data_IF_967898666175
#
_entry.id   IF_967898666175
#
_cell.length_a   1.000
_cell.length_b   1.000
_cell.length_c   1.000
_cell.angle_alpha   90.00
_cell.angle_beta   90.00
_cell.angle_gamma   90.00
#
_symmetry.space_group_name_H-M   'P 1'
#
loop_
_entity.id
_entity.type
_entity.pdbx_description
1 polymer ?
#
# COMPACT_ATOMS: atom_id res chain seq x y z
N UNK A 1 17.38 -27.19 -2.30
CA UNK A 1 16.09 -27.14 -1.62
C UNK A 1 14.85 -27.20 -2.19
N UNK A 2 14.15 -28.19 -2.80
CA UNK A 2 12.68 -27.80 -3.52
C UNK A 2 12.20 -28.15 -2.33
N UNK A 3 11.22 -27.08 -1.78
CA UNK A 3 9.66 -27.14 -0.57
C UNK A 3 8.74 -27.83 -1.88
N UNK A 4 8.75 -29.16 -1.34
CA UNK A 4 7.51 -30.08 -1.52
C UNK A 4 6.20 -29.33 -1.55
N UNK A 5 5.44 -28.68 -2.58
CA UNK A 5 4.22 -28.44 -2.45
C UNK A 5 3.08 -29.54 -1.95
N UNK A 6 3.16 -29.59 -0.76
CA UNK A 6 2.13 -30.42 -0.06
C UNK A 6 1.05 -29.84 0.18
N UNK A 7 0.18 -29.77 -1.40
CA UNK A 7 -1.08 -29.21 -1.30
C UNK A 7 -1.79 -30.49 -1.57
N UNK A 8 -3.26 -31.28 -1.11
CA UNK A 8 -3.66 -32.23 -1.45
C UNK A 8 -4.09 -31.91 -2.78
N UNK A 9 -4.07 -33.45 -3.75
CA UNK A 9 -4.32 -33.34 -4.56
C UNK A 9 -6.00 -33.47 -4.96
N UNK A 10 -6.57 -33.18 -3.99
CA UNK A 10 -8.03 -33.83 -4.12
C UNK A 10 -9.18 -32.95 -3.07
N UNK A 11 -9.01 -31.53 -3.57
CA UNK A 11 -10.29 -31.06 -3.43
C UNK A 11 -11.10 -30.99 -4.35
N UNK A 12 -11.34 -32.55 -4.73
CA UNK A 12 -12.69 -32.26 -5.20
C UNK A 12 -14.03 -32.43 -4.67
N UNK A 13 -14.57 -31.52 -3.85
CA UNK A 13 -15.81 -30.96 -3.51
C UNK A 13 -16.37 -30.79 -4.54
N UNK A 14 -16.74 -30.70 -6.07
CA UNK A 14 -17.80 -30.99 -6.50
C UNK A 14 -18.66 -31.84 -6.27
N UNK A 15 -17.97 -33.65 -6.32
CA UNK A 15 -19.34 -34.91 -6.15
C UNK A 15 -19.91 -34.96 -4.70
N UNK A 16 -19.21 -34.42 -3.68
CA UNK A 16 -19.60 -34.40 -2.54
C UNK A 16 -20.72 -33.18 -2.16
N UNK A 17 -21.36 -32.98 -3.05
CA UNK A 17 -22.69 -32.02 -2.85
C UNK A 17 -23.31 -31.84 -1.62
N UNK A 18 -22.62 -30.45 -0.76
CA UNK A 18 -22.80 -29.65 0.39
C UNK A 18 -23.82 -29.06 0.21
N UNK A 19 -25.36 -28.65 0.62
CA UNK A 19 -26.10 -27.58 0.65
C UNK A 19 -25.83 -26.07 1.08
N UNK A 20 -24.33 -26.46 1.97
CA UNK A 20 -24.18 -24.88 3.04
C UNK A 20 -22.85 -24.53 1.35
N UNK A 21 -22.19 -25.72 1.07
CA UNK A 21 -21.32 -24.93 0.07
C UNK A 21 -22.17 -24.24 -1.08
N UNK A 22 -23.29 -25.16 -1.61
CA UNK A 22 -24.38 -24.39 -2.66
C UNK A 22 -24.89 -23.07 -2.32
N UNK A 23 -25.58 -23.18 -0.89
CA UNK A 23 -25.98 -21.94 -0.29
C UNK A 23 -25.24 -20.71 -0.10
N UNK A 24 -24.07 -21.10 -0.30
CA UNK A 24 -22.99 -20.12 -0.09
C UNK A 24 -22.70 -19.59 -1.63
N UNK A 25 -22.30 -20.53 -2.27
CA UNK A 25 -22.15 -20.26 -4.08
C UNK A 25 -23.46 -19.11 -4.34
N UNK A 26 -24.71 -19.66 -4.39
CA UNK A 26 -26.15 -18.76 -4.28
C UNK A 26 -25.83 -17.42 -3.87
N UNK A 27 -25.63 -17.51 -2.34
CA UNK A 27 -25.44 -16.06 -1.61
C UNK A 27 -24.59 -15.50 -2.38
N UNK A 28 -23.42 -15.65 -3.16
CA UNK A 28 -22.27 -14.68 -3.48
C UNK A 28 -22.85 -14.38 -5.01
N UNK A 29 -23.98 -14.96 -5.45
CA UNK A 29 -24.35 -14.24 -6.78
C UNK A 29 -24.95 -13.29 -6.60
N UNK A 30 -25.47 -12.84 -5.50
CA UNK A 30 -25.79 -11.50 -5.00
C UNK A 30 -25.09 -10.42 -4.51
N UNK A 31 -24.94 -9.76 -5.77
CA UNK A 31 -23.49 -8.22 -5.40
C UNK A 31 -23.52 -7.38 -4.33
N UNK A 32 -24.56 -7.54 -3.81
CA UNK A 32 -24.68 -6.91 -2.06
C UNK A 32 -24.49 -8.11 -1.20
N UNK A 33 -24.97 -9.07 -1.31
CA UNK A 33 -24.59 -10.34 -0.37
C UNK A 33 -22.91 -10.63 -0.56
N UNK A 34 -22.51 -10.75 -1.93
CA UNK A 34 -20.84 -11.14 -2.35
C UNK A 34 -20.15 -9.71 -1.54
N UNK A 35 -20.43 -8.60 -1.34
CA UNK A 35 -19.98 -7.54 -0.53
C UNK A 35 -19.96 -7.14 0.62
N UNK A 36 -21.23 -7.75 1.03
CA UNK A 36 -21.23 -8.12 2.88
C UNK A 36 -20.12 -9.45 3.09
N UNK A 37 -19.80 -10.30 2.79
CA UNK A 37 -19.39 -11.39 3.09
C UNK A 37 -17.76 -10.70 2.45
N UNK A 38 -17.73 -10.14 1.56
CA UNK A 38 -16.07 -9.73 1.19
C UNK A 38 -15.58 -8.36 2.54
N UNK A 39 -16.58 -7.86 3.10
CA UNK A 39 -16.33 -6.72 4.12
C UNK A 39 -16.25 -7.34 5.23
N UNK A 40 -16.81 -8.56 5.39
CA UNK A 40 -16.76 -9.74 6.66
C UNK A 40 -14.91 -10.09 6.52
N UNK A 41 -15.18 -10.65 5.40
CA UNK A 41 -13.20 -11.22 5.31
C UNK A 41 -12.27 -10.61 5.23
N UNK A 42 -12.65 -9.21 4.38
CA UNK A 42 -11.45 -8.08 4.43
C UNK A 42 -11.12 -7.54 5.66
N UNK A 43 -12.13 -7.07 6.81
CA UNK A 43 -11.99 -5.81 7.52
C UNK A 43 -12.26 -4.57 7.03
N UNK A 44 -12.31 -4.70 5.47
CA UNK A 44 -12.67 -2.97 4.91
C UNK A 44 -14.43 -3.08 4.82
N UNK A 45 -15.18 -1.62 5.26
CA UNK A 45 -16.67 -1.69 4.98
C UNK A 45 -17.09 -1.78 3.68
N UNK A 46 -18.26 -2.00 3.18
CA UNK A 46 -19.19 -1.70 1.81
C UNK A 46 -19.06 -1.15 1.33
N UNK A 47 -19.11 0.06 1.52
CA UNK A 47 -18.77 1.37 0.89
C UNK A 47 -17.41 1.68 0.65
N UNK A 48 -16.47 1.16 1.42
CA UNK A 48 -15.18 1.56 0.89
C UNK A 48 -14.61 0.46 0.05
N UNK A 49 -15.43 -0.91 -0.01
CA UNK A 49 -14.76 -2.06 -1.43
C UNK A 49 -15.64 -1.29 -2.37
N UNK A 50 -16.44 -0.43 -2.29
CA UNK A 50 -17.16 -0.22 -3.81
C UNK A 50 -16.72 0.90 -3.79
N UNK A 51 -15.56 2.09 -3.18
CA UNK A 51 -15.28 3.16 -3.62
C UNK A 51 -13.82 2.63 -4.45
N UNK A 52 -13.73 1.49 -4.19
CA UNK A 52 -12.26 0.97 -5.49
C UNK A 52 -12.96 0.81 -6.85
N UNK A 53 -14.28 0.66 -7.05
CA UNK A 53 -14.57 0.56 -7.83
C UNK A 53 -13.99 -1.15 -9.04
N UNK A 54 -13.51 -1.87 -8.20
CA UNK A 54 -13.76 -3.01 -8.61
C UNK A 54 -14.65 -4.03 -8.01
N UNK A 55 -15.73 -3.60 -7.18
CA UNK A 55 -17.20 -4.55 -6.81
C UNK A 55 -17.30 -5.54 -8.31
N UNK A 56 -17.55 -4.71 -8.88
CA UNK A 56 -18.56 -5.76 -10.51
C UNK A 56 -17.29 -6.73 -10.98
N UNK A 57 -16.34 -6.16 -11.01
CA UNK A 57 -15.17 -7.06 -11.58
C UNK A 57 -14.89 -8.17 -11.23
N UNK A 58 -14.54 -7.94 -9.45
CA UNK A 58 -14.49 -8.69 -8.72
C UNK A 58 -15.57 -9.93 -9.00
N UNK A 59 -16.76 -9.50 -8.36
CA UNK A 59 -17.75 -10.33 -8.64
C UNK A 59 -17.76 -10.87 -9.63
N UNK A 60 -17.94 -10.65 -11.21
CA UNK A 60 -17.57 -11.47 -12.12
C UNK A 60 -16.42 -12.83 -11.93
N UNK A 61 -15.21 -12.04 -11.77
CA UNK A 61 -14.16 -13.09 -11.36
C UNK A 61 -14.49 -14.32 -9.95
N UNK A 62 -15.13 -14.15 -9.59
CA UNK A 62 -16.03 -14.67 -8.13
C UNK A 62 -16.47 -15.86 -9.12
N UNK A 63 -17.49 -15.57 -9.49
CA UNK A 63 -18.40 -16.00 -10.41
C UNK A 63 -18.01 -17.12 -11.51
N UNK A 64 -17.14 -16.55 -11.89
CA UNK A 64 -16.24 -17.65 -13.35
C UNK A 64 -15.45 -18.21 -12.55
N UNK A 65 -14.86 -18.23 -11.23
CA UNK A 65 -14.15 -19.85 -10.70
C UNK A 65 -14.47 -20.31 -9.94
N UNK A 66 -15.87 -20.40 -9.40
CA UNK A 66 -16.95 -20.35 -8.82
C UNK A 66 -15.87 -21.23 -7.28
N UNK A 67 -16.57 -19.44 -6.50
CA UNK A 67 -15.34 -20.14 -5.52
C UNK A 67 -15.54 -21.17 -4.52
N UNK A 68 -14.53 -21.68 -4.06
CA UNK A 68 -14.26 -23.30 -3.43
C UNK A 68 -13.66 -22.92 -1.91
N UNK A 69 -13.38 -21.36 -1.98
CA UNK A 69 -13.01 -21.35 -0.45
C UNK A 69 -12.71 -19.69 0.11
N UNK A 70 -12.56 -19.34 1.36
CA UNK A 70 -12.55 -17.76 1.37
C UNK A 70 -11.36 -16.94 1.12
N UNK A 71 -10.12 -17.86 1.19
CA UNK A 71 -8.98 -17.52 0.92
C UNK A 71 -8.49 -17.04 -0.40
N UNK A 72 -9.15 -17.60 -1.72
CA UNK A 72 -9.55 -16.71 -3.14
C UNK A 72 -10.37 -15.58 -2.91
N UNK A 73 -10.94 -15.47 -1.85
CA UNK A 73 -11.86 -14.03 -2.27
C UNK A 73 -10.96 -12.74 -1.58
N UNK A 74 -10.25 -13.30 -0.31
CA UNK A 74 -9.27 -12.33 0.59
C UNK A 74 -8.27 -12.48 -0.51
N UNK A 75 -7.49 -13.12 -1.10
CA UNK A 75 -6.27 -12.76 -2.82
C UNK A 75 -7.02 -11.78 -3.14
N UNK A 76 -8.04 -12.56 -3.84
CA UNK A 76 -8.48 -11.84 -4.94
C UNK A 76 -8.23 -10.02 -4.69
N UNK A 77 -9.15 -9.74 -3.43
CA UNK A 77 -9.36 -8.43 -3.26
C UNK A 77 -8.06 -7.34 -2.70
N UNK A 78 -6.95 -8.22 -2.66
CA UNK A 78 -6.03 -7.65 -1.77
C UNK A 78 -4.96 -7.48 -2.80
N UNK A 79 -5.12 -8.23 -3.79
CA UNK A 79 -3.68 -8.32 -4.68
C UNK A 79 -4.55 -8.07 -6.20
N UNK A 80 -5.98 -8.49 -6.52
CA UNK A 80 -6.16 -8.14 -7.61
C UNK A 80 -6.42 -9.12 -8.72
N UNK A 81 -5.95 -10.31 -8.51
CA UNK A 81 -5.60 -11.45 -9.09
C UNK A 81 -6.09 -12.81 -8.25
N UNK A 82 -6.44 -13.72 -9.15
CA UNK A 82 -7.14 -15.15 -8.57
C UNK A 82 -6.16 -15.85 -8.43
N UNK A 83 -6.03 -16.65 -6.84
CA UNK A 83 -5.09 -17.32 -6.75
C UNK A 83 -4.23 -18.38 -7.92
N UNK A 84 -2.67 -17.91 -8.18
CA UNK A 84 -1.98 -18.73 -9.12
C UNK A 84 -2.50 -18.29 -10.35
N UNK A 85 -3.52 -17.12 -10.59
CA UNK A 85 -3.33 -16.24 -12.03
C UNK A 85 -2.93 -14.92 -11.70
N UNK A 86 -2.42 -14.31 -13.12
CA UNK A 86 -2.48 -13.09 -13.37
C UNK A 86 -3.30 -11.99 -13.14
N UNK A 87 -3.13 -10.82 -12.33
CA UNK A 87 -4.27 -9.62 -12.15
C UNK A 87 -5.54 -9.47 -13.32
N UNK A 88 -6.75 -10.11 -12.74
CA UNK A 88 -8.09 -9.47 -13.91
C UNK A 88 -7.61 -8.55 -14.56
N UNK A 89 -6.94 -6.77 -14.24
CA UNK A 89 -6.95 -6.28 -14.98
C UNK A 89 -5.30 -5.47 -13.98
N UNK A 90 -5.07 -4.05 -15.13
CA UNK A 90 -4.25 -3.55 -14.52
C UNK A 90 -4.70 -2.63 -13.17
N UNK A 91 -6.36 -2.50 -13.99
CA UNK A 91 -7.07 -1.86 -12.39
C UNK A 91 -6.89 -2.67 -11.61
N UNK A 92 -7.40 -3.69 -11.65
CA UNK A 92 -7.90 -4.82 -10.46
C UNK A 92 -5.96 -4.78 -9.51
N UNK A 93 -4.93 -5.17 -10.16
CA UNK A 93 -3.72 -4.89 -9.62
C UNK A 93 -3.49 -3.18 -8.67
N UNK A 94 -3.45 -2.25 -9.25
CA UNK A 94 -3.58 -0.74 -8.86
C UNK A 94 -4.89 -0.10 -7.43
N UNK A 95 -5.55 -1.08 -7.60
CA UNK A 95 -6.92 -0.64 -6.73
C UNK A 95 -6.75 -2.47 -5.54
N UNK A 96 -5.83 -3.07 -5.90
CA UNK A 96 -5.68 -4.15 -4.52
C UNK A 96 -5.68 -3.35 -3.06
N UNK A 97 -6.32 -3.92 -2.44
CA UNK A 97 -6.56 -3.50 -0.88
C UNK A 97 -4.78 -3.41 -0.29
N UNK A 98 -4.31 -4.46 -0.69
CA UNK A 98 -2.40 -4.03 -0.10
C UNK A 98 -2.00 -2.78 -0.28
N UNK A 99 -2.23 -2.43 -0.84
CA UNK A 99 -1.82 -0.70 -1.57
C UNK A 99 -2.13 -0.22 -0.18
N UNK A 100 -3.69 -0.09 -0.38
CA UNK A 100 -4.63 0.59 0.89
C UNK A 100 -4.07 0.38 2.49
N UNK A 101 -3.93 -0.62 2.59
CA UNK A 101 -3.16 -0.93 4.09
C UNK A 101 -1.85 -0.55 4.55
N UNK A 102 -1.28 -0.69 3.60
CA UNK A 102 0.19 -0.26 4.01
C UNK A 102 0.61 1.12 3.22
N UNK A 103 -0.95 2.04 2.88
CA UNK A 103 -0.74 3.57 2.08
C UNK A 103 0.57 3.64 1.18
N UNK A 104 0.68 2.58 0.52
CA UNK A 104 1.52 2.41 -0.69
C UNK A 104 0.93 2.62 -2.29
N UNK A 105 2.05 3.07 -3.30
CA UNK A 105 2.11 3.28 -4.34
C UNK A 105 1.98 1.71 -4.93
N UNK A 106 1.25 1.25 -5.86
CA UNK A 106 1.22 0.19 -6.36
C UNK A 106 3.27 -0.22 -7.55
N UNK A 107 3.59 -1.36 -7.09
CA UNK A 107 5.03 -1.18 -8.16
C UNK A 107 4.26 -1.88 -9.45
N UNK A 108 5.14 -0.62 -10.19
CA UNK A 108 4.79 0.35 -11.96
C UNK A 108 3.54 0.64 -12.03
N UNK A 109 3.10 1.04 -11.09
CA UNK A 109 2.11 2.81 -10.91
C UNK A 109 3.06 3.83 -11.41
N UNK A 110 2.83 5.28 -11.18
CA UNK A 110 3.74 5.99 -11.54
C UNK A 110 4.80 6.09 -10.69
N UNK A 111 5.98 6.48 -10.70
CA UNK A 111 7.04 5.77 -9.52
C UNK A 111 6.64 6.92 -8.50
N UNK A 112 6.44 6.72 -7.31
CA UNK A 112 6.80 8.52 -6.74
C UNK A 112 8.60 8.70 -6.89
N UNK A 113 8.04 10.32 -6.91
CA UNK A 113 9.83 11.01 -7.59
C UNK A 113 10.70 10.71 -6.80
N UNK A 114 11.65 11.51 -7.38
CA UNK A 114 13.18 10.70 -6.89
C UNK A 114 13.23 11.61 -5.35
N UNK A 115 13.39 10.85 -4.44
CA UNK A 115 13.79 11.05 -3.21
C UNK A 115 12.73 10.71 -1.96
N UNK A 116 11.58 9.98 -2.64
CA UNK A 116 10.61 9.50 -2.08
C UNK A 116 10.95 8.04 -1.03
N UNK A 117 12.23 7.34 -1.06
CA UNK A 117 12.65 6.90 0.05
C UNK A 117 13.64 7.54 0.83
N UNK A 118 13.90 8.74 1.15
CA UNK A 118 15.01 9.29 1.71
C UNK A 118 14.13 10.04 2.95
N UNK A 119 12.89 9.84 3.37
CA UNK A 119 11.74 10.50 4.26
C UNK A 119 12.23 9.15 5.24
N UNK A 120 11.89 9.17 6.41
CA UNK A 120 11.70 7.91 7.31
C UNK A 120 10.31 7.93 7.42
N UNK A 121 9.66 6.50 7.34
CA UNK A 121 8.33 5.74 7.26
C UNK A 121 7.51 6.89 8.07
N UNK A 122 6.23 7.39 7.68
CA UNK A 122 4.91 8.05 9.04
C UNK A 122 5.00 6.99 9.83
N UNK A 123 5.19 7.78 10.87
CA UNK A 123 5.35 6.83 12.54
C UNK A 123 7.04 6.17 12.88
N UNK A 124 8.12 6.55 12.43
CA UNK A 124 9.24 6.29 12.62
C UNK A 124 9.71 7.42 13.67
N UNK A 125 8.55 8.20 13.86
CA UNK A 125 9.25 9.33 14.38
C UNK A 125 9.71 9.36 16.42
N UNK A 126 10.49 9.10 16.71
CA UNK A 126 11.14 8.35 17.82
C UNK A 126 11.17 9.52 18.74
N UNK A 127 9.90 9.56 19.66
CA UNK A 127 9.69 10.57 20.31
C UNK A 127 11.15 11.41 21.05
N UNK A 128 11.25 12.30 21.01
CA UNK A 128 12.56 13.15 20.81
C UNK A 128 12.86 13.11 23.05
N UNK A 129 13.99 12.60 23.02
CA UNK A 129 14.55 12.83 24.18
C UNK A 129 13.77 13.61 25.15
N UNK A 130 12.82 13.53 26.02
CA UNK A 130 12.15 14.44 27.45
C UNK A 130 13.40 15.07 27.90
N UNK A 131 13.45 16.33 27.46
CA UNK A 131 14.37 17.60 28.46
C UNK A 131 14.02 17.62 29.67
N UNK A 132 13.93 16.92 30.54
CA UNK A 132 13.35 17.12 31.90
C UNK A 132 14.54 18.04 32.13
N UNK A 133 13.60 19.65 32.43
CA UNK A 133 14.53 20.43 32.62
C UNK A 133 15.05 20.76 34.11
N UNK A 134 15.86 21.25 34.76
CA UNK A 134 16.18 22.33 35.65
C UNK A 134 17.06 21.13 36.51
N UNK A 135 18.45 21.61 36.88
CA UNK A 135 18.84 22.40 37.85
C UNK A 135 20.36 22.75 37.73
N UNK A 136 21.16 24.43 38.24
CA UNK A 136 21.84 24.79 37.41
C UNK A 136 23.18 24.33 38.87
N UNK A 137 24.34 24.55 38.24
CA UNK A 137 25.51 24.91 39.43
C UNK A 137 26.87 25.12 38.20
N UNK A 138 26.72 26.70 38.47
CA UNK A 138 28.20 27.51 38.90
C UNK A 138 29.33 27.52 38.08
N UNK A 139 29.73 28.28 37.08
CA UNK A 139 30.69 29.33 37.75
C UNK A 139 31.91 28.91 36.44
N UNK A 140 32.58 29.83 36.03
CA UNK A 140 33.51 30.26 35.05
C UNK A 140 33.57 31.64 33.83
N UNK A 141 33.23 32.78 33.95
CA UNK A 141 33.73 33.41 33.06
C UNK A 141 35.03 33.43 32.90
N UNK A 142 35.67 33.99 31.55
CA UNK A 142 36.46 34.59 30.88
C UNK A 142 36.83 34.31 29.33
N UNK A 143 36.71 35.58 28.62
CA UNK A 143 37.90 36.15 27.63
C UNK A 143 38.17 35.37 26.47
N UNK A 144 37.85 35.73 25.12
CA UNK A 144 38.41 36.78 24.22
C UNK A 144 38.08 36.61 22.85
N UNK A 145 38.08 37.13 21.91
CA UNK A 145 38.95 37.71 20.93
C UNK A 145 38.01 36.63 19.40
N UNK A 146 37.30 37.02 18.37
CA UNK A 146 37.78 38.32 17.72
C UNK A 146 36.64 38.97 16.11
N UNK A 147 36.81 40.00 15.94
CA UNK A 147 35.92 40.00 14.61
C UNK A 147 36.93 39.85 13.71
N UNK A 148 36.17 39.45 12.46
CA UNK A 148 36.05 40.73 11.12
C UNK A 148 35.05 39.90 9.97
N UNK A 149 34.04 40.21 9.37
CA UNK A 149 33.67 39.84 8.32
C UNK A 149 34.53 40.73 7.22
N UNK A 150 34.98 39.82 6.14
CA UNK A 150 35.04 40.97 4.92
C UNK A 150 35.01 39.90 3.82
N UNK A 151 33.35 39.46 2.88
CA UNK A 151 33.48 39.10 1.61
C UNK A 151 33.82 40.50 0.96
N UNK A 152 34.92 40.70 -0.11
CA UNK A 152 34.75 41.29 -1.18
C UNK A 152 35.17 40.81 -2.38
N UNK A 153 34.70 40.39 -3.42
CA UNK A 153 35.11 39.63 -4.77
C UNK A 153 33.90 40.01 -6.15
N UNK A 154 34.07 41.73 -6.22
CA UNK A 154 33.16 42.30 -7.02
C UNK A 154 33.85 42.87 -8.21
N UNK A 155 34.44 42.40 -9.17
CA UNK A 155 35.24 42.96 -10.50
C UNK A 155 34.13 42.73 -11.90
N UNK A 156 33.28 43.71 -11.96
CA UNK A 156 33.24 43.46 -13.82
C UNK A 156 33.86 43.74 -14.79
N UNK A 157 33.34 44.20 -16.01
CA UNK A 157 32.90 43.91 -17.29
C UNK A 157 33.52 43.44 -18.57
N UNK A 158 32.82 42.37 -19.37
CA UNK A 158 32.87 42.90 -20.86
C UNK A 158 31.91 43.08 -21.70
N UNK A 159 31.88 44.02 -22.29
CA UNK A 159 31.15 44.64 -23.28
C UNK A 159 31.85 44.03 -25.02
N UNK A 160 30.01 43.34 -25.44
CA UNK A 160 30.31 43.50 -26.99
C UNK A 160 29.88 42.39 -27.70
N UNK A 161 28.59 42.16 -28.59
CA UNK A 161 28.09 43.31 -29.18
C UNK A 161 27.17 42.76 -30.13
N UNK A 162 26.27 43.46 -31.01
CA UNK A 162 25.09 42.98 -31.45
C UNK A 162 25.58 42.63 -33.04
N UNK A 163 24.56 42.26 -33.56
CA UNK A 163 23.86 42.09 -34.60
C UNK A 163 24.44 40.91 -35.51
N UNK A 164 22.99 40.13 -36.16
CA UNK A 164 21.81 41.13 -36.85
C UNK A 164 20.72 39.76 -37.00
#
# INVERSE_FOLDING_TARGET
>A
MSVSDNRPADYDLAERWDPGAKAYVDALADPDEFLRVCAELTGFDVPELRSTGMADEHHRTTLAHRVRDEHALVHLWYVGAWPGEAPSSARAHDQGLVWRTFHAVPPGAAAPGHGSWAGAPRGAEVPGPEVRGGAEILGGAATSGGTASRGTGAVAPENGGEGR
#
